data_IF_635049229197
#
_entry.id   IF_635049229197
#
_cell.length_a   1.000
_cell.length_b   1.000
_cell.length_c   1.000
_cell.angle_alpha   90.00
_cell.angle_beta   90.00
_cell.angle_gamma   90.00
#
_symmetry.space_group_name_H-M   'P 1'
#
loop_
_entity.id
_entity.type
_entity.pdbx_description
1 polymer ?
#
# COMPACT_ATOMS: atom_id res chain seq x y z
N UNK A 1 -19.85 -2.70 23.65
CA UNK A 1 -19.11 -1.99 22.96
C UNK A 1 -17.88 -1.88 23.46
N UNK A 2 -16.90 -2.73 22.80
CA UNK A 2 -15.13 -2.55 23.93
C UNK A 2 -14.93 -1.67 23.15
N UNK A 3 -14.78 -0.38 24.36
CA UNK A 3 -13.69 0.35 23.42
C UNK A 3 -12.70 0.54 23.29
N UNK A 4 -11.50 0.39 21.96
CA UNK A 4 -10.39 0.01 21.87
C UNK A 4 -9.71 1.05 22.43
N UNK A 5 -8.66 1.36 22.74
CA UNK A 5 -7.82 2.35 23.49
C UNK A 5 -6.78 2.57 22.61
N UNK A 6 -6.44 3.70 21.71
CA UNK A 6 -5.38 3.99 20.50
C UNK A 6 -4.03 3.87 20.71
N UNK A 7 -3.54 2.72 20.35
CA UNK A 7 -2.18 2.65 20.80
C UNK A 7 -0.80 3.67 20.37
N UNK A 8 -0.27 4.35 21.01
CA UNK A 8 0.66 5.36 21.39
C UNK A 8 1.81 5.09 20.48
N UNK A 9 1.97 6.19 19.02
CA UNK A 9 3.30 6.23 18.40
C UNK A 9 4.00 6.91 19.43
N UNK A 10 5.00 6.39 19.50
CA UNK A 10 6.56 7.24 19.90
C UNK A 10 7.06 8.47 18.57
N UNK A 11 7.97 9.39 18.98
CA UNK A 11 8.54 10.10 17.84
C UNK A 11 9.41 11.36 19.25
N UNK A 12 10.44 11.76 18.18
CA UNK A 12 11.11 12.67 18.63
C UNK A 12 10.70 13.91 17.79
N UNK A 13 10.29 14.76 17.91
CA UNK A 13 9.80 16.34 17.37
C UNK A 13 11.33 17.03 16.90
N UNK A 14 11.41 17.59 15.92
CA UNK A 14 12.48 18.38 15.62
C UNK A 14 12.21 19.62 15.76
N UNK A 15 12.23 20.91 15.98
CA UNK A 15 12.35 22.05 16.28
C UNK A 15 13.65 22.56 16.04
N UNK A 16 13.93 22.91 14.12
CA UNK A 16 15.51 22.84 14.00
C UNK A 16 16.29 22.67 15.06
N UNK A 17 17.09 23.30 15.89
CA UNK A 17 18.00 22.44 17.05
C UNK A 17 16.92 22.02 18.19
N UNK A 18 15.91 22.00 18.28
CA UNK A 18 14.96 21.28 19.63
C UNK A 18 15.10 20.28 18.87
N UNK A 19 15.11 19.45 19.80
CA UNK A 19 14.30 17.85 20.27
C UNK A 19 13.21 17.66 21.26
N UNK A 20 12.59 17.09 21.06
CA UNK A 20 10.75 17.01 21.70
C UNK A 20 10.71 15.64 21.92
N UNK A 21 10.28 14.49 22.78
CA UNK A 21 9.98 13.39 22.62
C UNK A 21 8.47 13.77 23.00
N UNK A 22 7.82 13.11 22.05
CA UNK A 22 6.38 13.29 22.06
C UNK A 22 5.42 12.06 21.80
N UNK A 23 4.42 11.72 22.11
CA UNK A 23 3.68 10.68 22.17
C UNK A 23 2.27 11.05 21.39
N UNK A 24 2.26 10.31 20.13
CA UNK A 24 0.99 10.69 19.21
C UNK A 24 -0.18 9.74 19.32
N UNK A 25 -1.81 10.12 19.18
CA UNK A 25 -2.41 8.92 18.69
C UNK A 25 -3.69 9.55 17.83
N UNK A 26 -3.76 8.66 17.37
CA UNK A 26 -5.03 8.09 15.87
C UNK A 26 -6.14 8.85 16.41
N UNK A 27 -6.45 9.90 16.16
CA UNK A 27 -7.94 10.40 16.62
C UNK A 27 -9.01 9.88 16.30
N UNK A 28 -8.47 9.92 14.79
CA UNK A 28 -9.68 9.71 13.63
C UNK A 28 -9.78 8.69 13.03
N UNK A 29 -10.01 6.92 12.96
CA UNK A 29 -9.83 6.03 11.67
C UNK A 29 -11.27 5.43 11.05
N UNK A 30 -10.62 5.48 10.33
CA UNK A 30 -11.53 4.81 9.30
C UNK A 30 -12.62 3.97 9.93
N UNK A 31 -13.66 2.90 10.07
CA UNK A 31 -13.93 2.52 10.30
C UNK A 31 -15.03 1.34 9.40
N UNK A 32 -13.07 0.51 8.64
CA UNK A 32 -13.77 -0.28 7.78
C UNK A 32 -14.47 -1.12 8.46
N UNK A 33 -15.82 -1.87 7.77
CA UNK A 33 -16.48 -3.17 8.71
C UNK A 33 -15.68 -4.46 7.79
N UNK A 34 -15.16 -5.11 9.41
CA UNK A 34 -14.84 -6.31 9.11
C UNK A 34 -15.53 -7.28 7.72
N UNK A 35 -16.31 -7.23 7.49
CA UNK A 35 -17.27 -8.08 6.73
C UNK A 35 -17.39 -7.93 5.78
N UNK A 36 -16.09 -6.86 4.75
CA UNK A 36 -15.79 -6.33 3.36
C UNK A 36 -15.24 -7.73 2.79
N UNK A 37 -14.52 -8.60 3.73
CA UNK A 37 -14.20 -9.79 2.82
C UNK A 37 -15.12 -10.98 2.75
N UNK A 38 -16.31 -10.70 2.07
CA UNK A 38 -16.64 -12.26 2.15
C UNK A 38 -16.21 -13.60 1.44
N UNK A 39 -15.86 -14.32 2.03
CA UNK A 39 -15.44 -15.52 1.67
C UNK A 39 -16.52 -16.04 0.64
N UNK A 40 -15.88 -16.61 -0.45
CA UNK A 40 -15.96 -17.20 -1.46
C UNK A 40 -16.11 -18.60 -0.69
N UNK A 41 -17.36 -19.08 -1.25
CA UNK A 41 -17.79 -21.28 -0.81
C UNK A 41 -18.12 -21.42 -2.06
N UNK A 42 -18.41 -22.87 -1.90
CA UNK A 42 -19.08 -23.82 -3.00
C UNK A 42 -20.44 -23.65 -2.75
N UNK A 43 -21.49 -23.84 -2.92
CA UNK A 43 -22.90 -23.50 -2.64
C UNK A 43 -23.42 -25.29 -1.64
N UNK A 44 -22.59 -26.12 -2.51
CA UNK A 44 -23.10 -27.78 -2.16
C UNK A 44 -22.38 -28.16 -0.75
N UNK A 45 -20.84 -27.40 -1.19
CA UNK A 45 -20.12 -27.94 0.39
C UNK A 45 -19.52 -26.47 0.46
N UNK A 46 -20.19 -26.01 1.71
CA UNK A 46 -19.66 -24.61 2.32
C UNK A 46 -18.08 -24.35 2.70
N UNK A 47 -17.09 -25.81 3.19
CA UNK A 47 -15.88 -26.13 3.99
C UNK A 47 -15.52 -26.45 3.06
N UNK A 48 -15.54 -26.63 1.47
CA UNK A 48 -14.66 -27.04 0.51
C UNK A 48 -13.67 -26.20 0.23
N UNK A 49 -12.30 -26.58 -0.38
CA UNK A 49 -11.75 -25.37 -0.65
C UNK A 49 -11.60 -24.67 -2.52
N UNK A 50 -11.66 -23.45 -2.38
CA UNK A 50 -12.16 -22.82 -4.07
C UNK A 50 -10.42 -22.36 -4.43
N UNK A 51 -9.63 -23.28 -5.23
CA UNK A 51 -8.42 -22.99 -5.84
C UNK A 51 -9.21 -21.61 -6.86
N UNK A 52 -8.19 -20.54 -6.76
CA UNK A 52 -8.20 -19.88 -8.16
C UNK A 52 -6.79 -19.56 -9.10
N UNK A 53 -7.55 -19.78 -10.19
CA UNK A 53 -6.23 -19.85 -11.25
C UNK A 53 -6.46 -18.89 -12.03
N UNK A 54 -5.25 -17.85 -12.91
CA UNK A 54 -5.18 -16.82 -13.42
C UNK A 54 -3.85 -17.45 -14.61
N UNK A 55 -4.62 -17.80 -15.98
CA UNK A 55 -3.96 -17.81 -16.73
C UNK A 55 -3.65 -15.79 -17.49
N UNK A 56 -2.66 -15.75 -18.33
CA UNK A 56 -2.46 -14.49 -19.00
C UNK A 56 -2.24 -14.67 -20.02
N UNK A 57 -2.86 -13.60 -21.35
CA UNK A 57 -2.78 -13.80 -22.49
C UNK A 57 -2.22 -12.27 -23.48
N UNK A 58 -1.14 -12.72 -24.90
CA UNK A 58 -1.08 -11.37 -25.28
C UNK A 58 -2.25 -10.72 -25.82
N UNK A 59 -1.86 -9.72 -26.36
CA UNK A 59 -3.33 -9.07 -26.84
C UNK A 59 -3.05 -8.82 -28.15
N UNK A 60 -2.82 -9.58 -28.73
CA UNK A 60 -2.78 -9.70 -30.47
C UNK A 60 -3.66 -10.84 -30.86
N UNK A 61 -4.04 -10.73 -32.16
CA UNK A 61 -4.93 -11.96 -33.12
C UNK A 61 -4.88 -13.07 -32.28
N UNK A 62 -3.76 -13.62 -31.88
CA UNK A 62 -2.91 -14.99 -31.80
C UNK A 62 -3.74 -15.61 -30.42
N UNK A 63 -3.79 -14.44 -29.01
CA UNK A 63 -4.16 -14.55 -27.71
C UNK A 63 -3.29 -16.15 -27.18
N UNK A 64 -1.56 -15.83 -27.51
CA UNK A 64 -1.10 -16.96 -26.82
C UNK A 64 -1.17 -16.75 -25.30
N UNK A 65 -0.86 -17.69 -24.81
CA UNK A 65 -0.58 -18.15 -23.10
C UNK A 65 0.15 -17.67 -22.84
N UNK A 66 0.54 -17.21 -21.89
CA UNK A 66 2.10 -16.23 -21.33
C UNK A 66 2.53 -16.73 -19.81
N UNK A 67 3.64 -17.28 -19.73
CA UNK A 67 3.85 -17.52 -18.35
C UNK A 67 4.23 -16.32 -17.66
N UNK A 68 3.78 -16.45 -16.08
CA UNK A 68 4.50 -15.50 -15.11
C UNK A 68 6.00 -15.12 -15.04
N UNK A 69 6.62 -15.98 -15.40
CA UNK A 69 8.07 -15.79 -15.27
C UNK A 69 8.78 -14.54 -16.54
N UNK A 70 8.17 -14.81 -17.71
CA UNK A 70 8.29 -14.36 -18.81
C UNK A 70 7.75 -12.68 -18.99
N UNK A 71 7.04 -12.14 -17.89
CA UNK A 71 6.50 -11.09 -17.87
C UNK A 71 6.77 -10.32 -16.95
N UNK A 72 7.37 -8.91 -17.51
CA UNK A 72 7.88 -7.73 -17.07
C UNK A 72 7.19 -6.72 -16.87
N UNK A 73 7.23 -5.94 -15.46
CA UNK A 73 6.24 -4.58 -15.39
C UNK A 73 6.39 -3.62 -16.10
N UNK A 74 5.70 -3.14 -16.82
CA UNK A 74 5.49 -1.93 -17.47
C UNK A 74 4.91 -1.10 -17.08
N UNK A 75 5.64 0.22 -16.91
CA UNK A 75 5.40 1.76 -16.56
C UNK A 75 5.53 2.58 -17.84
N UNK A 76 4.10 3.66 -17.94
CA UNK A 76 4.00 4.55 -18.98
C UNK A 76 4.75 5.97 -18.66
N UNK A 77 5.69 6.08 -19.43
CA UNK A 77 5.87 7.61 -19.44
C UNK A 77 5.55 8.22 -20.38
N UNK A 78 5.13 9.38 -20.43
CA UNK A 78 4.08 10.32 -21.63
C UNK A 78 3.36 8.88 -22.51
N UNK A 79 4.11 8.37 -24.23
CA UNK A 79 3.74 8.09 -25.16
C UNK A 79 4.58 6.67 -24.89
N UNK A 80 5.15 6.18 -23.93
CA UNK A 80 6.64 5.03 -24.53
C UNK A 80 6.40 3.71 -22.88
N UNK A 81 6.44 2.83 -23.08
CA UNK A 81 6.15 2.13 -22.43
C UNK A 81 7.84 1.71 -22.11
N UNK A 82 8.22 1.92 -20.92
CA UNK A 82 9.47 1.60 -20.13
C UNK A 82 9.46 0.61 -19.08
N UNK A 83 10.21 -0.54 -19.16
CA UNK A 83 10.45 -1.92 -18.26
C UNK A 83 10.96 -1.81 -17.58
N UNK A 84 10.35 -1.73 -16.58
CA UNK A 84 11.27 -1.62 -15.08
C UNK A 84 11.15 -3.01 -14.11
N UNK A 85 12.37 -3.54 -13.65
CA UNK A 85 11.96 -4.51 -13.32
C UNK A 85 11.91 -4.53 -11.65
N UNK A 86 11.39 -5.08 -10.20
CA UNK A 86 11.27 -5.11 -9.52
C UNK A 86 12.44 -4.81 -8.49
N UNK A 87 13.23 -5.34 -8.85
CA UNK A 87 14.66 -4.93 -8.15
C UNK A 87 15.70 -3.21 -8.16
N UNK A 88 15.31 -3.17 -9.38
CA UNK A 88 15.37 -2.21 -10.06
C UNK A 88 14.52 -0.82 -9.25
N UNK A 89 12.88 -1.24 -9.37
CA UNK A 89 12.47 -0.17 -8.79
C UNK A 89 12.38 0.03 -6.86
N UNK A 90 12.76 -1.06 -6.51
CA UNK A 90 12.67 -0.88 -4.83
C UNK A 90 14.34 -0.29 -4.45
N UNK A 91 15.16 -0.35 -5.40
CA UNK A 91 16.27 0.40 -4.90
C UNK A 91 16.13 1.85 -5.54
N UNK A 92 15.53 2.42 -6.85
CA UNK A 92 14.83 3.95 -6.90
C UNK A 92 14.03 4.42 -6.32
N UNK A 93 13.38 3.75 -5.28
CA UNK A 93 12.14 4.03 -4.83
C UNK A 93 12.81 4.97 -3.66
N UNK A 94 11.77 6.25 -3.62
CA UNK A 94 12.38 7.56 -2.09
C UNK A 94 12.25 6.77 -1.01
N UNK A 95 13.47 6.42 -0.32
CA UNK A 95 13.46 5.92 1.03
C UNK A 95 13.18 7.02 2.00
N UNK A 96 12.32 6.73 3.29
CA UNK A 96 11.94 8.04 3.67
C UNK A 96 12.18 7.36 5.26
N UNK A 97 12.56 8.23 6.12
CA UNK A 97 12.54 7.38 8.05
C UNK A 97 11.52 8.08 8.49
N UNK A 98 11.09 6.99 9.45
CA UNK A 98 10.21 7.79 10.17
C UNK A 98 10.28 9.02 11.01
N UNK A 99 9.92 10.05 10.14
CA UNK A 99 10.55 11.04 11.46
C UNK A 99 9.27 12.69 11.65
N UNK A 100 9.30 13.29 12.42
CA UNK A 100 8.42 14.36 13.03
C UNK A 100 9.27 15.72 12.89
N UNK A 101 9.48 16.12 11.72
CA UNK A 101 10.69 17.56 11.79
C UNK A 101 9.26 19.12 11.36
N UNK A 102 9.61 19.57 11.92
CA UNK A 102 8.96 20.95 11.64
C UNK A 102 9.62 21.67 10.54
N UNK A 103 9.36 22.47 9.42
CA UNK A 103 9.32 22.46 8.14
C UNK A 103 9.19 24.42 8.26
N UNK A 104 8.11 24.67 9.09
CA UNK A 104 7.99 25.90 9.30
C UNK A 104 6.66 26.20 9.82
N UNK A 105 6.16 27.40 10.25
CA UNK A 105 5.14 27.79 10.75
C UNK A 105 3.94 28.77 9.91
N UNK A 106 2.97 28.51 9.59
CA UNK A 106 2.15 29.81 8.89
C UNK A 106 0.91 30.19 9.49
N UNK A 107 0.25 31.42 9.67
CA UNK A 107 -0.94 31.73 10.15
C UNK A 107 -1.86 31.20 9.70
N UNK A 108 -3.04 30.63 10.76
CA UNK A 108 -4.23 29.96 10.37
C UNK A 108 -5.41 30.67 9.73
N UNK A 109 -5.13 32.10 9.19
CA UNK A 109 -6.00 32.05 8.79
C UNK A 109 -5.51 32.60 6.87
N UNK A 110 -4.66 32.71 6.91
CA UNK A 110 -4.41 32.85 5.42
C UNK A 110 -5.00 32.06 3.95
#
# INVERSE_FOLDING_TARGET
SKTVKPTATKYIMQLADIKLHICTYIQVKDNKPGIFRLKKVYARDPKSEIKVDRGRYTKDEHDEEIEKEELTDGFRYGTTFVPINKETLDDMKYQSEKCFSVIGFSDANM
#
